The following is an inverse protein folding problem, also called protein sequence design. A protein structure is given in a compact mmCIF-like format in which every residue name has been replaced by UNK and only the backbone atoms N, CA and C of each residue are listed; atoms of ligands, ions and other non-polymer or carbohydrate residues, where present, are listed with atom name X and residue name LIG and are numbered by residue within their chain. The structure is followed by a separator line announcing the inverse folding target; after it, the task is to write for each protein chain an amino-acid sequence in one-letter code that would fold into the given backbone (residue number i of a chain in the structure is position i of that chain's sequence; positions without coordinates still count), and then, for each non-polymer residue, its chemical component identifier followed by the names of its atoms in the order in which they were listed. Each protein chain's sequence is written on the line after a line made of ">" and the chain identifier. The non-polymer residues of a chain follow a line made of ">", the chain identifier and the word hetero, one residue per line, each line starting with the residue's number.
data_IF_701869956462
#
_entry.id   IF_701869956462
#
_cell.length_a   1.000
_cell.length_b   1.000
_cell.length_c   1.000
_cell.angle_alpha   90.00
_cell.angle_beta   90.00
_cell.angle_gamma   90.00
#
_symmetry.space_group_name_H-M   'P 1'
#
loop_
_entity.id
_entity.type
_entity.pdbx_description
1 polymer ?
#
# COMPACT_ATOMS: atom_id res chain seq x y z
N UNK A 1 29.08 -0.95 19.95
CA UNK A 1 28.02 -1.91 18.97
C UNK A 1 28.75 -2.62 17.40
N UNK A 2 28.96 -3.59 18.26
CA UNK A 2 29.30 -4.83 17.07
C UNK A 2 28.44 -5.55 15.63
N UNK A 3 28.98 -5.46 14.55
CA UNK A 3 27.74 -5.78 14.05
C UNK A 3 28.16 -7.47 13.49
N UNK A 4 26.55 -8.20 13.85
CA UNK A 4 27.01 -9.42 13.99
C UNK A 4 27.34 -10.09 12.22
N UNK A 5 28.10 -11.04 12.55
CA UNK A 5 28.65 -11.87 11.40
C UNK A 5 27.99 -12.53 10.80
N UNK A 6 28.48 -11.64 9.53
CA UNK A 6 27.50 -12.26 7.73
C UNK A 6 28.11 -13.47 8.03
N UNK A 7 27.05 -14.95 8.02
CA UNK A 7 27.54 -16.17 8.04
C UNK A 7 27.70 -16.31 6.12
N UNK A 8 28.36 -16.60 5.53
CA UNK A 8 28.27 -16.88 4.30
C UNK A 8 28.22 -18.61 4.29
N UNK A 9 27.01 -18.79 3.64
CA UNK A 9 26.58 -20.16 3.18
C UNK A 9 26.85 -20.31 1.95
N UNK A 10 27.85 -21.66 1.91
CA UNK A 10 28.10 -21.98 0.72
C UNK A 10 27.48 -22.60 -0.04
N UNK A 11 26.20 -22.02 -0.93
CA UNK A 11 25.12 -22.93 -1.65
C UNK A 11 25.40 -23.92 -2.56
N UNK A 12 24.71 -25.05 -2.87
CA UNK A 12 24.68 -25.79 -3.63
C UNK A 12 24.35 -25.27 -5.03
N UNK A 13 24.80 -25.67 -6.18
CA UNK A 13 24.54 -25.02 -7.32
C UNK A 13 23.42 -24.65 -7.52
N UNK A 14 22.56 -26.00 -7.22
CA UNK A 14 20.59 -25.89 -7.07
C UNK A 14 19.92 -25.42 -6.60
N UNK A 15 20.74 -24.76 -5.48
CA UNK A 15 20.10 -24.38 -4.38
C UNK A 15 20.00 -22.58 -4.50
N UNK A 16 18.87 -22.08 -4.43
CA UNK A 16 19.16 -20.99 -4.36
C UNK A 16 18.32 -20.19 -3.40
N UNK A 17 19.26 -19.04 -2.95
CA UNK A 17 18.66 -18.03 -1.46
C UNK A 17 17.33 -17.39 -2.23
N UNK A 18 16.46 -17.81 -1.03
CA UNK A 18 15.06 -17.42 -1.28
C UNK A 18 15.11 -16.33 -0.16
N UNK A 19 15.52 -15.23 -0.66
CA UNK A 19 15.41 -14.24 -0.01
C UNK A 19 13.96 -14.03 1.57
N UNK A 20 14.69 -14.11 2.64
CA UNK A 20 14.11 -14.56 3.53
C UNK A 20 12.97 -13.82 4.42
N UNK A 21 13.24 -12.52 3.50
CA UNK A 21 11.42 -11.74 3.64
C UNK A 21 11.54 -10.99 2.29
N UNK A 22 10.47 -10.56 1.85
CA UNK A 22 10.84 -9.83 0.56
C UNK A 22 9.31 -8.71 0.86
N UNK A 23 8.68 -9.58 1.82
CA UNK A 23 7.22 -8.60 1.81
C UNK A 23 7.29 -7.99 3.26
N UNK A 24 8.31 -7.59 3.84
CA UNK A 24 8.48 -6.43 4.78
C UNK A 24 7.68 -5.18 4.70
N UNK A 25 6.56 -4.82 5.61
CA UNK A 25 6.50 -2.99 5.31
C UNK A 25 7.77 -2.31 5.99
N UNK A 26 8.14 -1.22 4.92
CA UNK A 26 9.08 -0.78 5.47
C UNK A 26 8.83 0.27 6.45
N UNK A 27 9.65 0.08 7.46
CA UNK A 27 9.14 0.71 9.17
C UNK A 27 9.98 1.71 8.95
N UNK A 28 9.32 3.19 9.41
CA UNK A 28 10.18 4.66 9.52
C UNK A 28 9.60 5.05 10.66
N UNK A 29 10.86 4.18 11.99
CA UNK A 29 10.53 4.09 12.89
C UNK A 29 8.95 3.38 13.52
N UNK A 30 8.45 3.84 14.58
CA UNK A 30 6.92 3.41 14.70
C UNK A 30 5.75 2.57 13.65
N UNK A 31 6.24 3.88 12.88
CA UNK A 31 5.06 3.78 12.10
C UNK A 31 5.48 2.89 10.15
N UNK A 32 4.30 2.60 9.36
CA UNK A 32 4.14 2.53 8.03
C UNK A 32 4.67 3.05 7.10
N UNK A 33 5.46 3.02 6.16
CA UNK A 33 6.43 4.10 5.23
C UNK A 33 4.69 4.08 4.39
N UNK A 34 4.07 3.00 4.43
CA UNK A 34 2.44 3.01 3.07
C UNK A 34 2.09 3.84 4.35
N UNK A 35 1.84 4.20 5.70
CA UNK A 35 0.55 4.53 5.96
C UNK A 35 0.76 6.18 6.25
N UNK A 36 1.92 7.02 6.26
CA UNK A 36 2.89 8.06 6.62
C UNK A 36 2.56 8.64 4.85
N UNK A 37 2.59 7.75 3.70
CA UNK A 37 3.02 8.39 1.88
C UNK A 37 1.49 9.75 2.32
N UNK A 38 0.53 9.57 2.68
CA UNK A 38 -0.53 10.15 2.53
C UNK A 38 0.20 11.50 3.01
N UNK A 39 0.05 11.51 4.21
CA UNK A 39 0.23 12.47 4.51
C UNK A 39 1.71 13.62 4.01
N UNK A 40 2.83 12.73 3.90
CA UNK A 40 4.49 13.10 3.48
C UNK A 40 3.70 14.24 2.18
N UNK A 41 2.84 13.38 1.21
CA UNK A 41 2.23 13.61 -0.37
C UNK A 41 1.92 14.72 -0.29
N UNK A 42 0.59 14.99 0.37
CA UNK A 42 -0.30 16.17 1.20
C UNK A 42 0.41 17.24 1.54
N UNK A 43 1.49 17.01 2.32
CA UNK A 43 2.32 18.22 2.72
C UNK A 43 3.32 18.79 1.90
N UNK A 44 3.78 18.08 0.98
CA UNK A 44 4.72 18.29 0.00
C UNK A 44 3.33 19.12 -1.26
N UNK A 45 2.37 18.67 -1.01
CA UNK A 45 1.63 19.63 -2.24
C UNK A 45 0.89 20.77 -1.80
N UNK A 46 1.01 20.69 0.02
CA UNK A 46 0.40 21.82 0.43
C UNK A 46 1.10 23.21 0.20
N UNK A 47 2.45 22.80 0.57
CA UNK A 47 3.32 23.90 0.50
C UNK A 47 3.80 24.13 -1.10
N UNK A 48 3.76 23.53 -1.98
CA UNK A 48 3.68 23.90 -3.48
C UNK A 48 2.33 24.94 -3.76
N UNK A 49 1.63 24.63 -2.99
CA UNK A 49 0.55 25.71 -3.42
C UNK A 49 0.27 26.97 -2.31
N UNK A 50 1.04 26.69 -1.41
CA UNK A 50 0.90 27.79 -0.26
C UNK A 50 -0.22 27.46 0.75
N UNK A 51 -0.72 26.35 1.11
CA UNK A 51 -2.05 26.10 1.41
C UNK A 51 -1.44 24.63 2.13
N UNK A 52 -0.16 25.02 2.84
CA UNK A 52 -0.43 24.05 3.81
C UNK A 52 -0.94 23.37 4.62
N UNK A 53 -1.39 24.41 5.62
CA UNK A 53 -2.43 24.14 6.83
C UNK A 53 -3.63 23.33 6.74
N UNK A 54 -3.99 23.25 5.58
CA UNK A 54 -5.62 22.70 4.84
C UNK A 54 -5.00 21.59 4.54
N UNK A 55 -4.01 21.26 4.18
CA UNK A 55 -3.03 19.94 3.32
C UNK A 55 -2.41 19.13 4.56
N UNK A 56 -2.43 19.61 5.41
CA UNK A 56 -1.38 18.68 6.44
C UNK A 56 -2.61 18.04 6.98
N UNK A 57 -3.88 19.24 7.47
CA UNK A 57 -5.23 18.75 7.92
C UNK A 57 -5.74 17.08 7.30
N UNK A 58 -5.90 17.70 6.17
CA UNK A 58 -6.53 16.46 5.08
C UNK A 58 -5.69 15.31 5.28
N UNK A 59 -4.24 15.51 4.72
CA UNK A 59 -3.09 14.16 4.63
C UNK A 59 -3.53 13.59 6.22
N UNK A 60 -3.38 14.11 7.12
CA UNK A 60 -3.75 13.61 8.72
C UNK A 60 -4.66 13.12 8.45
N UNK A 61 -5.46 13.40 8.21
CA UNK A 61 -6.96 12.42 8.25
C UNK A 61 -6.67 11.48 7.37
N UNK A 62 -6.81 11.24 6.24
CA UNK A 62 -6.40 10.26 5.19
C UNK A 62 -5.35 9.42 6.15
N UNK A 63 -4.27 9.84 6.44
CA UNK A 63 -3.82 8.61 7.83
C UNK A 63 -4.25 7.98 8.88
N UNK A 64 -4.69 8.77 9.55
CA UNK A 64 -5.89 7.82 10.42
C UNK A 64 -6.87 6.93 10.18
N UNK A 65 -7.45 7.39 8.95
CA UNK A 65 -8.74 6.54 8.25
C UNK A 65 -7.32 5.22 7.30
N UNK A 66 -6.35 5.70 7.58
CA UNK A 66 -5.53 4.43 6.47
C UNK A 66 -4.76 3.36 7.37
N UNK A 67 -4.61 3.84 8.75
CA UNK A 67 -4.01 3.23 9.72
C UNK A 67 -5.19 2.41 10.72
N UNK A 68 -6.24 3.00 10.70
CA UNK A 68 -7.85 2.33 11.35
C UNK A 68 -7.72 1.14 10.67
N UNK A 69 -7.61 1.68 9.08
CA UNK A 69 -8.30 0.51 8.05
C UNK A 69 -6.98 -1.11 8.20
N UNK A 70 -5.59 -0.51 8.15
CA UNK A 70 -4.60 -1.59 7.82
C UNK A 70 -4.22 -2.54 9.02
N UNK A 71 -5.14 -2.07 10.44
CA UNK A 71 -5.33 -2.41 11.50
C UNK A 71 -6.31 -3.61 11.75
N UNK A 72 -7.36 -3.04 11.13
CA UNK A 72 -8.80 -3.89 10.81
C UNK A 72 -8.84 -4.84 9.40
N UNK A 73 -8.32 -4.85 8.38
CA UNK A 73 -8.53 -5.48 7.56
C UNK A 73 -6.95 -5.77 6.80
N UNK A 74 -7.09 -6.65 6.03
CA UNK A 74 -5.96 -7.55 5.12
C UNK A 74 -5.84 -6.33 3.87
N UNK A 75 -4.13 -6.57 3.41
CA UNK A 75 -3.64 -5.59 2.53
C UNK A 75 -4.68 -6.13 1.11
N UNK A 76 -4.79 -4.89 0.70
CA UNK A 76 -6.09 -4.51 -0.49
C UNK A 76 -7.10 -4.96 -0.31
N UNK A 77 -8.11 -4.95 0.73
CA UNK A 77 -9.52 -4.95 1.15
C UNK A 77 -10.29 -3.89 0.73
N UNK A 78 -9.46 -2.81 0.66
CA UNK A 78 -10.15 -1.21 0.25
C UNK A 78 -10.23 -1.22 -1.02
N UNK A 79 -9.12 -1.98 -2.23
CA UNK A 79 -9.11 -2.12 -3.63
C UNK A 79 -10.32 -2.92 -3.77
N UNK A 80 -10.76 -3.98 -3.20
CA UNK A 80 -11.39 -5.27 -3.37
C UNK A 80 -13.01 -4.21 -3.09
N UNK A 81 -13.17 -3.76 -2.25
CA UNK A 81 -14.34 -2.92 -1.58
C UNK A 81 -14.84 -2.15 -2.49
N UNK A 82 -13.66 -1.30 -3.08
CA UNK A 82 -14.22 -0.33 -4.10
C UNK A 82 -14.28 -0.68 -5.52
N UNK A 83 -13.77 -1.67 -5.83
CA UNK A 83 -13.90 -3.16 -6.66
C UNK A 83 -15.80 -3.14 -7.09
N UNK A 84 -15.83 -3.98 -5.89
CA UNK A 84 -16.93 -5.03 -5.72
C UNK A 84 -18.20 -3.39 -5.98
N UNK A 85 -18.12 -2.01 -5.31
CA UNK A 85 -19.15 -1.05 -5.26
C UNK A 85 -19.16 -0.33 -6.66
N UNK A 86 -18.19 -0.93 -7.66
CA UNK A 86 -17.97 -0.43 -9.06
C UNK A 86 -17.31 0.78 -9.11
N UNK A 87 -16.27 1.15 -8.17
CA UNK A 87 -15.83 2.75 -8.18
C UNK A 87 -14.69 2.51 -9.19
N UNK A 88 -13.49 1.22 -9.78
CA UNK A 88 -12.48 0.88 -9.64
C UNK A 88 -12.57 -0.17 -10.96
N UNK A 89 -12.36 0.42 -12.10
CA UNK A 89 -12.97 -0.41 -13.30
C UNK A 89 -12.20 -1.16 -13.76
N UNK A 90 -12.35 -2.87 -13.65
CA UNK A 90 -11.48 -3.67 -14.16
C UNK A 90 -11.02 -3.55 -15.36
N UNK A 91 -9.62 -4.40 -15.53
CA UNK A 91 -9.25 -4.34 -16.98
C UNK A 91 -10.00 -5.93 -17.52
N UNK A 92 -10.41 -4.74 -18.30
CA UNK A 92 -11.06 -5.73 -19.88
C UNK A 92 -10.64 -6.56 -20.06
N UNK A 93 -10.63 -8.02 -19.61
CA UNK A 93 -9.91 -9.10 -19.96
C UNK A 93 -11.20 -10.46 -20.75
N UNK A 94 -10.77 -11.36 -20.91
CA UNK A 94 -11.50 -11.57 -22.28
C UNK A 94 -12.11 -13.08 -21.33
N UNK A 95 -11.93 -12.83 -19.99
CA UNK A 95 -12.17 -14.02 -19.37
C UNK A 95 -12.52 -13.06 -17.67
N UNK A 96 -12.71 -12.04 -17.61
CA UNK A 96 -13.16 -11.38 -16.75
C UNK A 96 -13.78 -10.23 -16.88
N UNK A 97 -15.29 -10.68 -17.13
CA UNK A 97 -15.77 -9.18 -17.79
C UNK A 97 -15.83 -8.15 -16.68
N UNK A 98 -15.80 -7.03 -16.99
CA UNK A 98 -15.47 -5.13 -15.92
C UNK A 98 -17.38 -5.39 -15.13
N UNK A 99 -17.37 -5.36 -14.05
CA UNK A 99 -18.18 -5.74 -12.81
C UNK A 99 -18.53 -4.16 -12.69
N UNK A 100 -18.24 -3.24 -13.31
CA UNK A 100 -19.33 -1.82 -13.47
C UNK A 100 -20.17 -1.87 -14.83
N UNK A 101 -20.01 -2.55 -16.23
CA UNK A 101 -20.83 -3.22 -17.04
C UNK A 101 -21.30 -4.37 -16.26
N UNK A 102 -22.34 -4.28 -15.59
CA UNK A 102 -23.36 -4.92 -15.01
C UNK A 102 -24.33 -4.94 -16.09
N UNK A 103 -24.25 -5.13 -17.25
CA UNK A 103 -24.96 -5.80 -18.41
C UNK A 103 -25.99 -6.94 -17.36
N UNK A 104 -27.15 -6.29 -16.89
CA UNK A 104 -27.82 -7.41 -16.71
C UNK A 104 -28.28 -8.11 -18.44
N UNK A 105 -28.03 -9.21 -18.82
CA UNK A 105 -28.55 -10.01 -19.72
C UNK A 105 -30.29 -9.64 -19.92
N UNK A 106 -30.62 -9.43 -20.69
CA UNK A 106 -32.18 -9.36 -20.96
C UNK A 106 -32.18 -10.13 -22.23
#
# INVERSE_FOLDING_TARGET
>A
MSQPPTQQYTLQANQNIVPYRVNEPQMVGPLNLKEIAPLVLFGLIGTAIGQTNYSVLVGGAITIVNMKLSKNFPPGYLYHYLWYQGFIPAKVTKYFPDPIKRRFYQ
#
